data_IF_269059474868
#
_entry.id   IF_269059474868
#
_cell.length_a   1.000
_cell.length_b   1.000
_cell.length_c   1.000
_cell.angle_alpha   90.00
_cell.angle_beta   90.00
_cell.angle_gamma   90.00
#
_symmetry.space_group_name_H-M   'P 1'
#
loop_
_entity.id
_entity.type
_entity.pdbx_description
1 polymer ?
#
# COMPACT_ATOMS: atom_id res chain seq x y z
N UNK A 1 23.60 -73.69 -13.02
CA UNK A 1 23.75 -73.02 -14.31
C UNK A 1 23.51 -71.58 -14.04
N UNK A 2 25.01 -70.96 -13.91
CA UNK A 2 24.58 -69.14 -13.41
C UNK A 2 23.63 -68.46 -14.18
N UNK A 3 23.24 -67.39 -14.04
CA UNK A 3 23.12 -66.11 -14.43
C UNK A 3 23.00 -65.03 -12.99
N UNK A 4 23.39 -64.20 -13.05
CA UNK A 4 23.50 -62.83 -11.87
C UNK A 4 23.37 -61.89 -12.91
N UNK A 5 22.44 -60.60 -12.62
CA UNK A 5 22.46 -59.83 -12.95
C UNK A 5 22.27 -58.34 -12.14
N UNK A 6 23.36 -57.96 -11.89
CA UNK A 6 23.69 -56.73 -11.19
C UNK A 6 23.04 -55.55 -11.64
N UNK A 7 22.77 -54.82 -11.25
CA UNK A 7 22.01 -53.34 -11.75
C UNK A 7 22.02 -52.60 -10.53
N UNK A 8 23.56 -52.18 -10.66
CA UNK A 8 23.79 -50.80 -9.82
C UNK A 8 24.43 -49.85 -11.10
N UNK A 9 24.38 -48.42 -10.32
CA UNK A 9 23.62 -46.89 -11.21
C UNK A 9 25.08 -46.61 -11.82
N UNK A 10 24.76 -45.83 -13.09
CA UNK A 10 25.42 -44.96 -13.79
C UNK A 10 25.52 -43.48 -13.07
N UNK A 11 26.58 -42.81 -11.94
CA UNK A 11 26.86 -41.53 -12.02
C UNK A 11 27.38 -41.08 -13.17
N UNK A 12 26.84 -39.87 -13.55
CA UNK A 12 27.15 -38.86 -14.33
C UNK A 12 27.90 -38.34 -13.42
N UNK A 13 28.93 -37.44 -14.38
CA UNK A 13 30.03 -36.33 -13.45
C UNK A 13 29.32 -35.22 -13.75
N UNK A 14 30.07 -34.09 -12.36
CA UNK A 14 29.92 -32.53 -12.21
C UNK A 14 30.35 -31.87 -13.87
N UNK A 15 29.64 -31.05 -14.44
CA UNK A 15 30.47 -30.11 -15.14
C UNK A 15 30.24 -28.47 -14.37
N UNK A 16 31.72 -28.62 -13.30
CA UNK A 16 31.90 -27.08 -12.82
C UNK A 16 31.89 -26.00 -14.00
N UNK A 17 31.98 -24.61 -13.71
CA UNK A 17 33.07 -23.35 -14.49
C UNK A 17 32.01 -23.04 -15.17
N UNK A 18 31.00 -21.34 -15.15
CA UNK A 18 32.39 -20.38 -15.39
C UNK A 18 31.48 -19.62 -14.83
N UNK A 19 32.83 -18.70 -14.24
CA UNK A 19 32.72 -17.78 -13.14
C UNK A 19 33.27 -16.18 -14.38
N UNK A 20 33.01 -15.09 -14.37
CA UNK A 20 32.93 -14.14 -14.79
C UNK A 20 32.79 -12.70 -14.10
N UNK A 21 33.59 -11.72 -14.18
CA UNK A 21 33.41 -10.72 -13.11
C UNK A 21 32.34 -9.65 -13.27
N UNK A 22 31.89 -8.99 -11.97
CA UNK A 22 32.84 -7.47 -11.47
C UNK A 22 32.78 -6.56 -12.56
N UNK A 23 31.89 -5.87 -12.83
CA UNK A 23 31.55 -4.77 -12.93
C UNK A 23 31.26 -3.51 -11.98
N UNK A 24 31.88 -3.09 -11.43
CA UNK A 24 31.40 -2.11 -10.31
C UNK A 24 31.72 -0.26 -10.51
N UNK A 25 30.94 0.19 -11.38
CA UNK A 25 31.42 1.59 -11.42
C UNK A 25 29.63 2.17 -11.11
N UNK A 26 30.31 3.52 -9.80
CA UNK A 26 29.27 4.10 -9.20
C UNK A 26 29.87 5.44 -9.44
N UNK A 27 29.26 6.96 -9.41
CA UNK A 27 29.34 7.99 -9.35
C UNK A 27 28.46 9.07 -10.03
N UNK A 28 27.28 9.07 -9.80
CA UNK A 28 27.46 10.91 -9.61
C UNK A 28 27.43 11.63 -10.99
N UNK A 29 26.39 12.69 -10.97
CA UNK A 29 25.75 13.27 -10.14
C UNK A 29 24.35 13.85 -10.58
N UNK A 30 23.33 14.09 -9.50
CA UNK A 30 22.25 14.76 -9.86
C UNK A 30 22.18 16.13 -8.69
N UNK A 31 22.05 17.13 -8.85
CA UNK A 31 22.04 18.41 -7.55
C UNK A 31 20.44 18.02 -7.53
N UNK A 32 20.11 17.92 -6.60
CA UNK A 32 18.59 18.35 -5.94
C UNK A 32 19.06 19.76 -4.87
N UNK A 33 19.12 20.54 -5.90
CA UNK A 33 18.70 21.84 -4.65
C UNK A 33 17.01 22.40 -4.39
N UNK A 34 16.73 22.46 -3.13
CA UNK A 34 15.28 23.64 -2.84
C UNK A 34 15.77 23.78 -1.01
N UNK A 35 16.85 24.56 -1.00
CA UNK A 35 16.58 25.03 0.26
C UNK A 35 14.90 25.79 0.46
N UNK A 36 14.25 25.42 1.73
CA UNK A 36 13.07 25.99 2.19
C UNK A 36 13.54 26.56 3.20
N UNK A 37 13.88 27.90 3.73
CA UNK A 37 14.32 28.51 4.75
C UNK A 37 12.80 28.72 5.96
N UNK A 38 13.54 28.07 6.82
CA UNK A 38 11.93 27.86 8.01
C UNK A 38 12.14 29.77 8.55
N UNK A 39 10.84 30.32 7.92
CA UNK A 39 10.50 31.22 9.15
C UNK A 39 10.18 31.32 10.50
N UNK A 40 11.60 31.96 11.44
CA UNK A 40 11.45 32.12 12.28
C UNK A 40 10.88 33.62 12.85
N UNK A 41 9.97 33.69 13.52
CA UNK A 41 9.04 34.82 14.50
C UNK A 41 7.76 34.00 15.17
N UNK A 42 7.21 34.69 16.19
CA UNK A 42 7.75 35.51 17.01
C UNK A 42 7.15 35.41 18.43
N UNK A 43 7.63 35.93 19.34
CA UNK A 43 7.52 35.69 21.06
C UNK A 43 6.08 36.41 21.29
N UNK A 44 5.53 36.02 21.99
CA UNK A 44 4.27 36.22 22.50
C UNK A 44 4.05 36.00 24.21
N UNK A 45 4.36 36.18 25.50
CA UNK A 45 3.96 36.14 26.83
C UNK A 45 2.89 37.00 27.21
N UNK A 46 2.02 35.79 27.50
CA UNK A 46 0.74 36.66 28.37
C UNK A 46 0.37 35.54 29.51
N UNK A 47 0.63 35.82 30.98
CA UNK A 47 0.30 35.36 32.00
C UNK A 47 -1.30 35.92 32.17
N UNK A 48 -1.75 35.62 33.79
CA UNK A 48 -2.89 35.70 34.25
C UNK A 48 -3.98 35.39 33.71
N UNK A 49 -5.24 34.76 34.36
CA UNK A 49 -5.40 34.67 35.83
C UNK A 49 -6.44 33.34 36.38
N UNK A 50 -6.41 32.82 37.59
CA UNK A 50 -6.87 31.69 38.24
C UNK A 50 -8.49 31.78 38.60
N UNK A 51 -9.59 31.06 38.06
CA UNK A 51 -10.94 31.72 39.01
C UNK A 51 -11.49 30.25 39.31
N UNK A 52 -12.31 29.61 39.80
CA UNK A 52 -13.91 29.23 40.36
C UNK A 52 -14.78 29.69 40.82
N UNK A 53 -15.72 29.30 40.87
CA UNK A 53 -16.52 27.60 40.83
C UNK A 53 -17.46 27.06 40.10
N UNK A 54 -17.36 25.70 40.30
CA UNK A 54 -18.39 25.07 40.76
C UNK A 54 -20.16 25.18 40.66
N UNK A 55 -20.65 24.17 40.20
CA UNK A 55 -21.91 23.86 40.55
C UNK A 55 -23.14 24.85 40.05
N UNK A 56 -24.28 24.48 39.57
CA UNK A 56 -25.17 22.92 39.57
C UNK A 56 -26.19 23.60 37.87
N UNK A 57 -26.53 22.63 37.48
CA UNK A 57 -28.18 22.08 37.56
C UNK A 57 -28.38 21.14 36.31
N UNK A 58 -29.60 20.16 37.30
CA UNK A 58 -30.06 18.99 36.24
C UNK A 58 -31.01 19.52 35.34
N UNK A 59 -31.03 19.18 33.74
CA UNK A 59 -31.76 19.70 33.32
C UNK A 59 -31.98 18.13 32.51
N UNK A 60 -32.68 17.12 33.27
CA UNK A 60 -33.22 16.26 32.33
C UNK A 60 -34.61 16.35 30.92
N UNK A 61 -34.29 16.76 30.36
CA UNK A 61 -34.79 16.99 28.87
C UNK A 61 -35.53 15.71 27.84
N UNK A 62 -36.40 14.87 28.60
CA UNK A 62 -36.76 13.85 28.20
C UNK A 62 -37.82 13.79 27.04
N UNK A 63 -37.42 14.36 25.57
CA UNK A 63 -37.66 14.54 23.99
C UNK A 63 -37.62 13.84 23.48
N UNK A 64 -37.88 13.00 22.33
CA UNK A 64 -37.93 12.49 21.27
C UNK A 64 -37.13 11.48 21.18
N UNK A 65 -36.14 10.24 22.23
CA UNK A 65 -35.75 9.14 21.16
C UNK A 65 -36.90 8.90 19.90
N UNK A 66 -37.43 9.28 19.24
CA UNK A 66 -37.51 8.93 17.85
C UNK A 66 -37.56 9.69 16.54
N UNK A 67 -36.87 8.82 15.83
CA UNK A 67 -36.27 9.29 14.76
C UNK A 67 -34.98 9.92 15.01
N UNK A 68 -34.28 8.74 15.29
CA UNK A 68 -32.39 8.88 14.82
C UNK A 68 -32.90 8.48 13.37
N UNK A 69 -33.00 9.28 12.47
CA UNK A 69 -32.94 9.62 11.10
C UNK A 69 -31.98 8.67 10.41
N UNK A 70 -31.61 7.70 10.04
CA UNK A 70 -30.84 6.89 8.95
C UNK A 70 -30.18 8.20 8.13
N UNK A 71 -29.36 8.75 8.46
CA UNK A 71 -28.79 10.32 7.59
C UNK A 71 -27.82 9.03 6.74
N UNK A 72 -27.95 8.46 6.20
CA UNK A 72 -27.57 8.14 4.47
C UNK A 72 -26.90 8.93 4.20
N UNK A 73 -25.60 8.81 4.46
CA UNK A 73 -24.56 10.17 4.36
C UNK A 73 -24.67 10.35 2.57
N UNK A 74 -25.20 11.27 1.95
CA UNK A 74 -25.07 11.75 0.81
C UNK A 74 -24.14 11.22 0.35
N UNK A 75 -24.11 10.35 -0.56
CA UNK A 75 -22.80 9.52 -1.47
C UNK A 75 -22.32 10.67 -2.88
N UNK A 76 -21.70 11.49 -2.03
CA UNK A 76 -21.09 12.35 -2.75
C UNK A 76 -20.07 11.75 -4.05
N UNK A 77 -20.95 11.55 -4.82
CA UNK A 77 -19.84 10.53 -6.16
C UNK A 77 -18.43 10.90 -6.24
N UNK A 78 -17.61 9.88 -5.33
CA UNK A 78 -16.32 10.40 -5.67
C UNK A 78 -16.08 9.43 -7.21
N UNK A 79 -15.07 10.81 -7.85
CA UNK A 79 -13.82 10.56 -8.98
C UNK A 79 -13.80 8.94 -9.25
N UNK A 80 -13.16 8.35 -8.29
CA UNK A 80 -12.66 6.43 -8.13
C UNK A 80 -13.02 6.18 -7.44
N UNK A 81 -13.10 5.07 -7.63
CA UNK A 81 -13.67 3.40 -7.10
C UNK A 81 -13.04 3.82 -5.20
N UNK A 82 -13.81 3.33 -4.44
CA UNK A 82 -13.87 3.29 -3.08
C UNK A 82 -13.57 1.29 -3.27
N UNK A 83 -12.53 1.21 -2.50
CA UNK A 83 -12.16 -0.47 -2.05
C UNK A 83 -12.66 -0.74 -0.87
N UNK A 84 -14.11 -1.64 -0.75
CA UNK A 84 -14.91 -2.11 0.34
C UNK A 84 -14.03 -2.83 1.51
N UNK A 85 -14.27 -2.23 2.54
CA UNK A 85 -14.05 -3.10 3.99
C UNK A 85 -13.74 -4.69 3.51
N UNK A 86 -12.66 -5.22 3.79
CA UNK A 86 -11.98 -6.62 4.12
C UNK A 86 -12.77 -7.21 4.48
N UNK A 87 -13.35 -8.71 3.40
CA UNK A 87 -14.62 -9.52 3.47
C UNK A 87 -13.59 -10.28 4.63
N UNK A 88 -14.45 -11.19 5.09
CA UNK A 88 -14.01 -12.15 6.05
C UNK A 88 -13.43 -13.37 5.29
N UNK A 89 -12.00 -13.90 5.72
CA UNK A 89 -11.39 -14.73 4.89
C UNK A 89 -11.01 -14.52 3.13
N UNK A 90 -11.02 -13.00 3.13
CA UNK A 90 -10.34 -12.21 2.23
C UNK A 90 -8.64 -13.00 1.84
N UNK A 91 -8.61 -12.84 0.59
CA UNK A 91 -7.47 -13.58 -0.37
C UNK A 91 -5.88 -12.39 -0.02
N UNK A 92 -4.96 -12.91 0.60
CA UNK A 92 -3.59 -12.50 1.03
C UNK A 92 -3.32 -11.67 -0.17
N UNK A 93 -2.86 -10.67 -0.09
CA UNK A 93 -2.19 -10.12 -1.48
C UNK A 93 -0.71 -9.70 -1.02
N UNK A 94 0.66 -11.14 -1.72
CA UNK A 94 1.98 -10.99 -0.79
C UNK A 94 2.61 -9.67 -1.51
N UNK A 95 2.51 -8.78 -0.22
CA UNK A 95 2.86 -7.26 -0.92
C UNK A 95 4.52 -7.11 -0.40
N UNK A 96 5.55 -6.56 -1.32
CA UNK A 96 6.86 -6.59 -1.75
C UNK A 96 7.15 -4.91 -1.83
N UNK A 97 8.21 -4.70 -0.91
CA UNK A 97 8.37 -3.20 -1.19
C UNK A 97 8.18 -3.07 -2.89
N UNK A 98 8.54 -1.87 -3.16
CA UNK A 98 8.54 -1.34 -4.70
C UNK A 98 10.26 -1.35 -4.95
N UNK A 99 10.89 -1.76 -5.85
CA UNK A 99 11.99 -2.38 -6.33
C UNK A 99 12.09 -1.39 -7.97
N UNK A 100 11.37 -1.15 -7.95
CA UNK A 100 11.87 0.30 -9.77
C UNK A 100 11.79 -0.56 -10.75
N UNK A 101 11.64 -1.82 -10.81
CA UNK A 101 11.78 -2.74 -12.09
C UNK A 101 11.55 -2.27 -13.52
N UNK A 102 11.03 -1.28 -13.41
CA UNK A 102 11.00 -0.86 -14.69
C UNK A 102 11.03 0.55 -14.77
N UNK A 103 11.70 1.34 -15.69
CA UNK A 103 12.11 2.73 -15.78
C UNK A 103 10.37 3.49 -15.96
N UNK A 104 9.11 2.64 -16.46
CA UNK A 104 7.90 3.39 -16.48
C UNK A 104 6.97 2.51 -16.07
N UNK A 105 6.73 2.82 -15.61
CA UNK A 105 4.72 1.96 -15.42
C UNK A 105 3.51 3.10 -15.35
N UNK A 106 2.92 2.89 -16.18
CA UNK A 106 1.14 3.41 -16.63
C UNK A 106 0.13 3.00 -15.35
N UNK A 107 -0.21 3.83 -15.05
CA UNK A 107 -1.45 4.08 -14.34
C UNK A 107 -2.79 3.76 -14.82
N UNK A 108 -3.25 2.60 -14.92
CA UNK A 108 -4.67 2.63 -15.44
C UNK A 108 -5.84 2.89 -14.62
N UNK A 109 -6.19 2.26 -13.65
CA UNK A 109 -6.94 2.83 -12.18
C UNK A 109 -6.70 3.18 -10.62
N UNK A 110 -7.12 3.70 -10.12
CA UNK A 110 -6.83 4.07 -8.65
C UNK A 110 -8.60 4.65 -7.91
N UNK A 111 -8.48 4.19 -6.87
CA UNK A 111 -9.13 3.96 -5.63
C UNK A 111 -9.36 5.41 -5.21
N UNK A 112 -10.15 5.76 -4.54
CA UNK A 112 -10.10 7.13 -4.17
C UNK A 112 -8.63 7.31 -3.14
N UNK A 113 -8.34 8.29 -2.84
CA UNK A 113 -7.56 9.01 -1.91
C UNK A 113 -8.08 9.31 -0.61
N UNK A 114 -9.32 8.82 -0.11
CA UNK A 114 -9.90 8.94 1.19
C UNK A 114 -9.83 8.79 1.90
N UNK A 115 -8.87 7.16 2.05
CA UNK A 115 -8.78 6.66 2.64
C UNK A 115 -6.74 7.00 3.32
N UNK A 116 -6.70 6.13 4.36
CA UNK A 116 -4.78 6.21 4.28
C UNK A 116 -4.20 4.96 3.92
N UNK A 117 -4.76 4.69 2.93
CA UNK A 117 -4.40 3.49 2.21
C UNK A 117 -4.78 3.85 0.49
N UNK A 118 -3.91 4.33 -0.29
CA UNK A 118 -5.08 3.91 -1.82
C UNK A 118 -4.09 3.09 -2.76
N UNK A 119 -4.73 2.71 -3.56
CA UNK A 119 -4.03 2.08 -4.92
C UNK A 119 -4.29 2.00 -6.17
N UNK A 120 -2.92 1.75 -7.07
CA UNK A 120 -3.13 2.00 -8.02
C UNK A 120 -2.93 0.64 -9.15
N UNK A 121 -3.86 0.63 -9.99
CA UNK A 121 -3.61 -0.84 -11.14
C UNK A 121 -2.50 -0.52 -11.80
N UNK A 122 -1.56 -0.38 -11.67
CA UNK A 122 -0.15 -0.38 -12.67
C UNK A 122 0.01 -1.22 -14.11
N UNK A 123 0.39 -0.82 -14.51
CA UNK A 123 1.12 -1.36 -16.22
C UNK A 123 2.45 -1.38 -16.70
N UNK A 124 3.02 -2.44 -16.81
CA UNK A 124 4.65 -2.40 -17.29
C UNK A 124 5.17 -3.79 -18.17
N UNK A 125 5.74 -3.15 -18.76
CA UNK A 125 6.29 -4.57 -19.44
C UNK A 125 5.25 -5.64 -20.16
N UNK A 126 4.48 -5.11 -20.65
CA UNK A 126 2.99 -5.91 -20.26
C UNK A 126 2.50 -7.00 -19.40
N UNK A 127 2.84 -6.72 -18.52
CA UNK A 127 2.09 -7.33 -17.30
C UNK A 127 1.13 -6.31 -16.34
N UNK A 128 0.88 -6.94 -15.22
CA UNK A 128 0.01 -5.57 -14.61
C UNK A 128 0.37 -5.87 -12.71
N UNK A 129 0.43 -5.32 -12.43
CA UNK A 129 1.17 -5.04 -10.41
C UNK A 129 -0.50 -3.86 -9.73
N UNK A 130 -0.72 -4.43 -8.77
CA UNK A 130 -1.08 -3.37 -7.89
C UNK A 130 -0.19 -2.14 -6.57
N UNK A 131 -0.21 -1.33 -7.14
CA UNK A 131 0.76 -0.51 -6.20
C UNK A 131 0.05 0.44 -4.63
N UNK A 132 0.62 -0.39 -3.86
CA UNK A 132 -0.20 0.27 -2.45
C UNK A 132 0.71 1.40 -1.85
N UNK A 133 -0.50 2.59 -1.33
CA UNK A 133 0.52 3.39 -1.16
C UNK A 133 -0.31 3.89 0.89
N UNK A 134 0.69 3.30 1.70
CA UNK A 134 -0.10 3.56 3.05
C UNK A 134 0.55 5.17 3.61
N UNK A 135 -0.11 5.99 3.87
CA UNK A 135 0.05 7.62 4.43
C UNK A 135 -0.17 6.84 6.04
N UNK A 136 1.13 6.94 6.95
CA UNK A 136 1.12 6.73 8.29
C UNK A 136 1.84 8.03 8.86
N UNK A 137 1.75 8.40 10.15
CA UNK A 137 2.34 9.06 10.70
C UNK A 137 3.90 9.21 10.61
N UNK A 138 4.47 8.30 10.40
CA UNK A 138 5.58 7.55 9.94
C UNK A 138 6.64 8.25 8.59
N UNK A 139 5.15 9.10 7.96
CA UNK A 139 5.69 8.85 6.86
C UNK A 139 4.98 7.89 5.70
N UNK A 140 5.27 8.00 4.25
CA UNK A 140 4.45 7.23 3.52
C UNK A 140 5.26 5.55 2.86
N UNK A 141 4.68 4.82 2.98
CA UNK A 141 5.34 3.59 2.99
C UNK A 141 4.23 3.00 1.13
N UNK A 142 5.46 2.39 0.39
CA UNK A 142 4.84 2.10 -1.06
C UNK A 142 5.37 0.27 -0.78
N UNK A 143 4.27 -0.28 -1.63
CA UNK A 143 4.49 -1.77 -1.94
C UNK A 143 3.56 -2.35 -3.08
N UNK A 144 3.97 -3.38 -3.80
CA UNK A 144 3.77 -3.89 -4.95
C UNK A 144 3.18 -5.18 -4.58
N UNK A 145 2.11 -5.51 -5.50
CA UNK A 145 1.80 -6.85 -5.18
C UNK A 145 2.63 -7.36 -6.02
N UNK A 146 2.77 -9.26 -6.28
CA UNK A 146 3.04 -9.73 -7.59
C UNK A 146 2.74 -9.18 -9.06
N UNK A 147 3.52 -8.92 -10.08
CA UNK A 147 3.22 -8.74 -11.36
C UNK A 147 2.79 -9.73 -12.06
N UNK A 148 1.49 -9.53 -12.82
CA UNK A 148 0.95 -10.80 -13.05
C UNK A 148 0.49 -10.83 -14.70
N UNK A 149 0.23 -11.76 -15.15
CA UNK A 149 -0.72 -11.73 -16.35
C UNK A 149 -1.95 -10.86 -16.49
N UNK A 150 -2.03 -10.06 -17.83
CA UNK A 150 -3.50 -8.63 -17.28
C UNK A 150 -4.65 -9.14 -17.06
N UNK A 151 -4.80 -10.56 -17.08
CA UNK A 151 -6.16 -11.33 -16.81
C UNK A 151 -6.11 -11.53 -15.18
N UNK A 152 -5.07 -11.61 -14.94
CA UNK A 152 -5.22 -12.01 -13.56
C UNK A 152 -4.99 -10.83 -12.61
N UNK A 153 -4.03 -9.90 -13.32
CA UNK A 153 -4.09 -8.54 -12.79
C UNK A 153 -5.31 -7.74 -12.52
N UNK A 154 -6.23 -7.99 -13.65
CA UNK A 154 -7.31 -7.26 -13.26
C UNK A 154 -8.35 -8.14 -12.60
N UNK A 155 -8.30 -9.77 -12.67
CA UNK A 155 -9.32 -10.57 -11.67
C UNK A 155 -8.81 -9.76 -9.82
N UNK A 156 -7.15 -9.92 -9.58
CA UNK A 156 -6.65 -9.02 -8.36
C UNK A 156 -8.02 -7.89 -8.03
N UNK A 157 -7.79 -6.67 -9.43
CA UNK A 157 -7.86 -5.31 -8.82
C UNK A 157 -9.56 -5.62 -8.79
N UNK A 158 -10.08 -6.03 -9.42
CA UNK A 158 -11.61 -6.33 -8.93
C UNK A 158 -12.07 -7.09 -7.50
N UNK A 159 -10.82 -8.06 -7.51
CA UNK A 159 -11.21 -8.59 -5.80
C UNK A 159 -10.50 -7.61 -4.21
N UNK A 160 -10.22 -6.84 -4.67
CA UNK A 160 -9.35 -6.11 -3.90
C UNK A 160 -10.45 -4.71 -3.54
N UNK A 161 -11.04 -4.43 -5.02
CA UNK A 161 -12.24 -3.64 -4.69
C UNK A 161 -13.41 -4.23 -4.06
N UNK A 162 -13.70 -5.03 -4.33
CA UNK A 162 -14.63 -5.91 -3.74
C UNK A 162 -14.39 -6.52 -2.12
N UNK A 163 -13.13 -5.89 -1.31
CA UNK A 163 -12.55 -6.86 -0.12
C UNK A 163 -12.35 -8.26 -0.14
N UNK A 164 -12.60 -9.06 -1.47
CA UNK A 164 -11.76 -10.29 -1.40
C UNK A 164 -10.44 -10.60 -1.28
N UNK A 165 -9.74 -9.72 -1.52
CA UNK A 165 -8.45 -9.68 -1.35
C UNK A 165 -7.40 -8.43 -0.74
N UNK A 166 -6.85 -8.05 -0.26
CA UNK A 166 -5.97 -7.31 0.86
C UNK A 166 -4.26 -7.40 1.02
#
# INVERSE_FOLDING_TARGET
>A
MTDRHDHHPRDSPLTESESADVGADARADVRAGTDVTLGAGARADVRADTGTDASTDTGTDDQDARECNHHDPIETPHAFPHPKPPQNGHARIDWAPSVGRCASARVRDLTCECLPTSYELCAAAGLLHIRRTQRTPQGVRISESPWLRTAQGLALWTALLEGRAR
#
